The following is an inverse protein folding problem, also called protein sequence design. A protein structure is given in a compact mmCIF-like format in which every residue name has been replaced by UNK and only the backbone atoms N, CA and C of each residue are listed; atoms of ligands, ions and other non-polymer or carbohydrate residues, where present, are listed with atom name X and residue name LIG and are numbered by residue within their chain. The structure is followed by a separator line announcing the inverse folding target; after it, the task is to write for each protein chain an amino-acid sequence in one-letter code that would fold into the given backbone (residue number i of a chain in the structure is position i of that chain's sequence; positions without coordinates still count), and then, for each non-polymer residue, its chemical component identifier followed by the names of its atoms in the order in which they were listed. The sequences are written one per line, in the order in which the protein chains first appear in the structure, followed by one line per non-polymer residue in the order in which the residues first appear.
data_IF_213835765382
#
_entry.id   IF_213835765382
#
_cell.length_a   1.000
_cell.length_b   1.000
_cell.length_c   1.000
_cell.angle_alpha   90.00
_cell.angle_beta   90.00
_cell.angle_gamma   90.00
#
_symmetry.space_group_name_H-M   'P 1'
#
loop_
_entity.id
_entity.type
_entity.pdbx_description
1 polymer ?
#
# COMPACT_ATOMS: atom_id res chain seq x y z
N UNK A 1 -11.29 1.75 1.92
CA UNK A 1 -11.28 0.35 3.02
C UNK A 1 -11.00 -0.67 2.44
N UNK A 2 -10.22 -1.20 2.73
CA UNK A 2 -9.90 -2.67 1.67
C UNK A 2 -10.88 -3.69 2.45
N UNK A 3 -11.44 -4.32 1.52
CA UNK A 3 -12.41 -5.43 1.43
C UNK A 3 -11.90 -6.82 1.80
N UNK A 4 -12.83 -7.86 2.74
CA UNK A 4 -12.28 -8.67 3.41
C UNK A 4 -11.25 -9.69 2.69
N UNK A 5 -12.13 -9.84 1.38
CA UNK A 5 -11.43 -10.83 0.37
C UNK A 5 -9.97 -10.46 -0.03
N UNK A 6 -9.58 -9.19 -0.60
CA UNK A 6 -8.25 -8.58 -0.73
C UNK A 6 -7.44 -8.66 0.42
N UNK A 7 -8.03 -8.28 2.03
CA UNK A 7 -7.24 -8.28 2.93
C UNK A 7 -6.47 -9.97 3.50
N UNK A 8 -7.88 -10.80 2.88
CA UNK A 8 -7.26 -12.38 3.31
C UNK A 8 -6.42 -12.86 2.01
N UNK A 9 -6.56 -12.39 0.53
CA UNK A 9 -5.36 -12.61 -0.73
C UNK A 9 -4.00 -11.70 -0.43
N UNK A 10 -4.32 -10.89 0.37
CA UNK A 10 -2.88 -10.20 0.41
C UNK A 10 -2.25 -10.40 1.71
N UNK A 11 -3.21 -10.87 2.89
CA UNK A 11 -2.04 -11.85 3.75
C UNK A 11 -1.64 -13.46 3.53
N UNK A 12 -2.04 -13.97 2.29
CA UNK A 12 -1.71 -15.11 1.88
C UNK A 12 -0.15 -14.83 1.20
N UNK A 13 -0.02 -13.72 1.16
CA UNK A 13 1.06 -13.49 0.39
C UNK A 13 2.66 -12.97 1.33
N UNK A 14 2.05 -13.03 2.72
CA UNK A 14 3.17 -12.53 4.07
C UNK A 14 3.29 -13.93 4.60
N UNK A 15 4.72 -13.94 4.66
CA UNK A 15 5.16 -15.64 4.95
C UNK A 15 4.69 -15.38 6.59
N UNK A 16 4.96 -16.80 7.38
CA UNK A 16 4.49 -17.12 8.60
C UNK A 16 5.55 -15.83 9.87
N UNK A 17 5.36 -15.33 10.85
CA UNK A 17 6.11 -14.85 11.69
C UNK A 17 6.95 -13.97 11.18
N UNK A 18 6.53 -13.09 9.84
CA UNK A 18 7.30 -12.19 9.07
C UNK A 18 7.17 -10.74 10.18
N UNK A 19 8.55 -10.10 10.15
CA UNK A 19 8.05 -8.31 10.52
C UNK A 19 7.94 -7.73 9.64
N UNK A 20 6.21 -7.05 9.77
CA UNK A 20 6.00 -5.98 8.82
C UNK A 20 6.19 -4.98 8.85
N UNK A 21 6.31 -3.57 8.02
CA UNK A 21 6.06 -2.50 7.76
C UNK A 21 4.91 -2.09 7.24
N UNK A 22 3.63 -1.56 7.02
CA UNK A 22 2.80 -1.25 6.93
C UNK A 22 2.78 0.32 7.07
N UNK A 23 3.06 0.74 5.49
CA UNK A 23 2.94 1.85 5.14
C UNK A 23 1.58 2.57 4.62
N UNK A 24 0.93 3.91 5.67
CA UNK A 24 -0.42 4.07 5.05
C UNK A 24 -1.34 3.24 5.94
N UNK A 25 -1.03 2.69 7.21
CA UNK A 25 -1.32 1.79 7.57
C UNK A 25 -3.07 1.57 7.88
N UNK A 26 -4.07 2.63 7.90
CA UNK A 26 -4.79 3.42 8.25
C UNK A 26 -5.53 3.02 9.56
N UNK A 27 -6.73 2.00 9.81
CA UNK A 27 -6.89 1.56 11.06
C UNK A 27 -6.27 0.16 11.85
N UNK A 28 -5.28 -0.20 11.23
CA UNK A 28 -4.59 -0.68 11.69
C UNK A 28 -4.55 -2.44 11.16
N UNK A 29 -5.77 -2.71 10.61
CA UNK A 29 -6.70 -3.76 10.39
C UNK A 29 -5.83 -4.90 9.46
N UNK A 30 -5.36 -4.43 8.75
CA UNK A 30 -4.44 -5.54 7.99
C UNK A 30 -2.98 -6.10 8.85
N UNK A 31 -2.52 -5.01 9.55
CA UNK A 31 -1.51 -5.65 10.60
C UNK A 31 -1.93 -6.45 11.81
N UNK A 32 -3.12 -6.48 12.20
CA UNK A 32 -3.99 -6.90 12.82
C UNK A 32 -4.44 -8.53 12.74
N UNK A 33 -4.91 -8.20 11.57
CA UNK A 33 -5.29 -9.61 10.93
C UNK A 33 -3.98 -10.31 10.53
N UNK A 34 -2.65 -10.02 10.11
CA UNK A 34 -1.18 -10.34 9.94
C UNK A 34 -1.08 -11.13 11.52
N UNK A 35 -0.93 -10.34 12.49
CA UNK A 35 -0.81 -10.76 13.83
C UNK A 35 -1.87 -12.30 14.27
N UNK A 36 -2.91 -12.20 14.27
CA UNK A 36 -3.79 -12.78 14.67
C UNK A 36 -3.71 -14.26 13.79
N UNK A 37 -3.31 -14.30 12.38
CA UNK A 37 -3.78 -15.45 11.21
C UNK A 37 -2.33 -16.01 11.22
N UNK A 38 -1.34 -15.08 11.27
CA UNK A 38 0.02 -15.33 10.73
C UNK A 38 1.14 -15.21 11.62
N UNK A 39 0.82 -14.99 13.23
CA UNK A 39 1.79 -14.52 14.06
C UNK A 39 2.63 -13.00 13.59
N UNK A 40 3.02 -12.62 12.94
CA UNK A 40 3.77 -11.58 12.44
C UNK A 40 3.92 -10.39 13.19
N UNK A 41 4.58 -9.54 13.58
CA UNK A 41 5.13 -8.68 13.83
C UNK A 41 5.18 -7.17 13.00
N UNK A 42 5.27 -6.36 13.97
CA UNK A 42 5.99 -4.80 13.23
C UNK A 42 5.16 -3.66 13.53
N UNK A 43 5.25 -3.11 12.46
CA UNK A 43 4.60 -1.37 12.67
C UNK A 43 3.69 -1.01 11.91
N UNK A 44 3.04 -0.33 12.15
CA UNK A 44 1.76 0.65 11.20
C UNK A 44 2.52 2.38 10.61
N UNK A 45 2.48 2.63 9.87
CA UNK A 45 2.65 4.17 9.51
C UNK A 45 1.69 4.75 9.13
N UNK A 46 0.77 5.96 9.71
CA UNK A 46 0.28 6.54 9.49
C UNK A 46 0.50 7.61 10.06
N UNK A 47 -0.31 8.95 8.79
CA UNK A 47 -0.22 10.45 9.35
C UNK A 47 -1.61 11.02 9.88
N UNK A 48 -2.58 10.31 9.99
CA UNK A 48 -4.26 10.60 10.27
C UNK A 48 -3.88 10.78 11.89
N UNK A 49 -4.42 11.14 12.77
CA UNK A 49 -4.67 11.32 14.04
C UNK A 49 -5.47 9.98 14.78
N UNK A 50 -7.21 10.49 13.68
CA UNK A 50 -8.04 9.17 14.18
C UNK A 50 -7.38 7.71 13.59
N UNK A 51 -6.80 7.78 12.65
CA UNK A 51 -6.48 6.35 12.67
C UNK A 51 -5.19 5.78 13.54
N UNK A 52 -4.35 6.51 13.89
CA UNK A 52 -3.28 6.56 14.95
C UNK A 52 -4.39 5.64 15.89
N UNK A 53 -4.94 6.87 16.50
CA UNK A 53 -5.73 6.09 17.87
C UNK A 53 -6.62 5.04 17.99
N UNK A 54 -6.72 4.87 16.51
CA UNK A 54 -7.48 3.47 15.70
C UNK A 54 -6.76 2.05 16.06
N UNK A 55 -5.50 2.70 15.91
CA UNK A 55 -4.33 1.48 15.32
C UNK A 55 -4.03 1.27 17.19
N UNK A 56 -3.90 1.93 17.90
CA UNK A 56 -3.69 1.95 19.37
C UNK A 56 -4.83 1.00 20.14
N UNK A 57 -6.16 1.37 19.71
CA UNK A 57 -7.29 1.11 19.90
C UNK A 57 -7.31 -0.48 19.52
N UNK A 58 -6.94 -0.85 19.13
CA UNK A 58 -6.57 -2.52 18.11
C UNK A 58 -5.72 -3.17 18.55
N UNK A 59 -4.64 -2.52 19.53
CA UNK A 59 -2.97 -3.13 19.98
C UNK A 59 -2.54 -3.37 18.46
N UNK A 60 -2.20 -2.58 18.38
CA UNK A 60 -1.27 -2.62 16.77
C UNK A 60 -0.11 -1.38 16.78
N UNK A 61 1.08 -1.68 16.82
CA UNK A 61 1.98 -0.62 17.31
C UNK A 61 2.07 0.64 16.05
N UNK A 62 1.87 1.59 15.91
CA UNK A 62 1.49 2.24 15.24
C UNK A 62 3.02 3.77 15.22
N UNK A 63 2.89 4.09 14.13
CA UNK A 63 4.46 5.18 14.04
C UNK A 63 3.25 6.43 13.50
N UNK A 64 3.61 7.26 14.18
CA UNK A 64 2.71 8.67 13.66
C UNK A 64 4.17 9.40 12.22
N UNK A 65 3.78 9.53 10.93
CA UNK A 65 4.66 10.05 10.48
C UNK A 65 4.20 10.23 8.92
N UNK A 66 4.62 10.85 8.39
CA UNK A 66 4.30 11.60 7.14
C UNK A 66 5.51 10.44 6.00
N UNK A 67 5.15 9.97 5.24
CA UNK A 67 5.61 9.02 4.35
C UNK A 67 6.40 10.02 3.04
N UNK A 68 5.62 11.12 2.88
CA UNK A 68 6.68 11.84 2.27
C UNK A 68 7.87 12.64 2.52
N UNK A 69 8.16 12.54 3.59
CA UNK A 69 9.23 12.64 4.33
C UNK A 69 10.57 11.14 4.17
N UNK A 70 10.26 10.21 3.52
CA UNK A 70 10.73 9.08 3.77
C UNK A 70 10.57 8.30 4.84
N UNK A 71 11.36 7.24 5.03
CA UNK A 71 11.47 6.02 6.21
C UNK A 71 12.93 6.17 6.87
N UNK A 72 13.76 7.58 6.49
CA UNK A 72 15.04 7.70 7.17
C UNK A 72 15.20 6.80 8.68
N UNK A 73 13.86 6.68 9.58
CA UNK A 73 13.87 6.10 10.97
C UNK A 73 13.96 4.65 10.93
N UNK A 74 14.11 4.01 9.69
CA UNK A 74 13.69 2.50 9.46
C UNK A 74 15.78 2.26 8.96
N UNK A 75 15.83 1.11 8.99
CA UNK A 75 17.78 0.70 9.05
C UNK A 75 17.27 -0.38 7.94
N UNK A 76 18.40 -0.44 7.11
CA UNK A 76 18.54 -1.12 5.68
C UNK A 76 17.88 -2.93 5.94
N UNK A 77 17.03 -3.76 5.33
CA UNK A 77 16.12 -4.68 5.45
C UNK A 77 15.90 -4.90 7.13
N UNK A 78 15.67 -3.92 7.57
CA UNK A 78 14.69 -4.24 8.83
C UNK A 78 13.98 -4.65 9.13
N UNK A 79 12.67 -4.93 7.88
CA UNK A 79 11.66 -5.74 8.09
C UNK A 79 11.85 -7.04 6.89
N UNK A 80 10.92 -8.12 7.04
CA UNK A 80 11.02 -9.23 6.10
C UNK A 80 9.96 -8.69 5.06
N UNK A 81 8.59 -7.82 5.09
CA UNK A 81 7.66 -7.58 4.49
C UNK A 81 7.47 -6.21 4.28
N UNK A 82 7.40 -5.18 3.55
CA UNK A 82 6.56 -4.23 3.43
C UNK A 82 5.59 -4.16 3.29
N UNK A 83 4.55 -3.23 3.26
CA UNK A 83 3.14 -3.43 2.66
C UNK A 83 2.68 -1.84 2.49
N UNK A 84 2.19 -1.68 1.01
CA UNK A 84 1.58 -0.94 0.62
C UNK A 84 0.46 -0.89 -0.01
N UNK A 85 -0.77 -0.54 1.02
CA UNK A 85 -1.84 -1.28 0.21
C UNK A 85 -2.71 0.17 0.37
N UNK A 86 -3.13 0.48 -1.09
CA UNK A 86 -4.32 2.06 -1.07
C UNK A 86 -3.45 2.92 -0.78
N UNK A 87 -1.84 3.31 -0.90
CA UNK A 87 -1.25 4.31 -0.52
C UNK A 87 -0.57 4.58 -1.29
N UNK A 88 0.40 4.21 -2.35
CA UNK A 88 1.46 4.85 -3.43
C UNK A 88 0.63 6.06 -4.38
N UNK A 89 -0.71 6.02 -4.48
CA UNK A 89 -1.60 7.04 -5.64
C UNK A 89 -1.48 8.52 -4.18
N UNK A 90 -1.12 8.17 -3.08
CA UNK A 90 -1.59 9.68 -2.51
C UNK A 90 -0.41 10.47 -2.57
N UNK A 91 0.78 9.47 -2.59
CA UNK A 91 2.35 9.71 -2.40
C UNK A 91 2.94 10.97 -2.62
N UNK A 92 3.24 11.96 -2.94
CA UNK A 92 4.44 13.03 -4.40
C UNK A 92 5.31 12.73 -4.49
N UNK A 93 5.96 11.77 -3.76
CA UNK A 93 7.53 10.99 -4.59
C UNK A 93 7.17 9.37 -4.57
N UNK A 94 6.30 9.00 -5.17
CA UNK A 94 6.03 7.72 -5.21
C UNK A 94 7.65 6.29 -5.87
N UNK A 95 8.23 6.98 -6.37
CA UNK A 95 9.19 6.65 -6.88
C UNK A 95 10.30 6.58 -5.62
N UNK A 96 10.35 7.63 -4.70
CA UNK A 96 11.33 7.35 -3.80
C UNK A 96 10.62 6.44 -2.77
N UNK A 97 9.44 6.92 -2.59
CA UNK A 97 8.81 5.37 -1.67
C UNK A 97 9.28 4.10 -2.22
N UNK A 98 9.59 3.53 -3.65
CA UNK A 98 9.58 2.31 -4.02
C UNK A 98 10.91 1.96 -3.12
N UNK A 99 12.15 3.07 -3.69
CA UNK A 99 13.25 2.70 -3.19
C UNK A 99 13.36 2.74 -1.93
N UNK A 100 12.78 3.19 -1.38
CA UNK A 100 12.69 3.26 0.54
C UNK A 100 12.32 2.06 0.96
N UNK A 101 10.96 1.46 0.23
CA UNK A 101 10.30 0.47 0.04
C UNK A 101 11.54 -0.74 0.29
N UNK A 102 11.98 -1.44 -0.82
CA UNK A 102 13.47 -2.19 -1.42
C UNK A 102 14.30 -1.78 -0.58
N UNK A 103 14.73 -0.65 -0.05
CA UNK A 103 15.75 -0.80 1.20
C UNK A 103 16.03 -1.32 2.38
N UNK A 104 14.23 -1.06 3.07
CA UNK A 104 14.03 -0.87 4.76
C UNK A 104 13.46 -2.38 4.79
N UNK A 105 12.93 -3.41 3.32
CA UNK A 105 12.46 -4.48 3.29
C UNK A 105 12.60 -5.40 2.66
N UNK A 106 12.91 -6.67 2.54
CA UNK A 106 13.19 -7.80 1.79
C UNK A 106 12.44 -8.32 0.64
N UNK A 107 11.20 -8.19 1.02
CA UNK A 107 9.52 -8.42 0.39
C UNK A 107 8.95 -6.51 -0.08
N UNK A 108 8.45 -6.27 -0.38
CA UNK A 108 7.49 -5.30 -1.03
C UNK A 108 6.30 -6.25 -1.45
N UNK A 109 4.85 -5.35 -1.35
CA UNK A 109 4.00 -5.45 -1.26
C UNK A 109 3.02 -4.70 -1.47
N UNK A 110 2.88 -4.00 -3.07
CA UNK A 110 2.14 -2.86 -3.00
C UNK A 110 0.50 -3.65 -4.07
N UNK A 111 -0.31 -2.68 -3.74
CA UNK A 111 -1.78 -2.89 -4.04
C UNK A 111 -2.43 -1.19 -3.82
N UNK A 112 -2.71 -1.29 -5.17
CA UNK A 112 -3.23 0.20 -5.85
C UNK A 112 -4.73 -0.16 -6.74
N UNK A 113 -5.11 0.98 -7.09
CA UNK A 113 -6.50 0.83 -8.04
C UNK A 113 -5.72 0.59 -9.08
N UNK A 114 -5.91 -0.22 -10.10
CA UNK A 114 -5.33 -0.13 -11.54
C UNK A 114 -6.75 0.25 -12.68
N UNK A 115 -5.96 1.49 -13.07
CA UNK A 115 -6.66 2.19 -14.17
C UNK A 115 -7.13 1.60 -15.43
N UNK A 116 -5.90 0.80 -15.76
CA UNK A 116 -5.99 0.24 -17.23
C UNK A 116 -7.27 -1.01 -16.59
N UNK A 117 -7.85 -0.88 -15.72
CA UNK A 117 -8.89 -2.22 -15.68
C UNK A 117 -9.86 -1.77 -16.74
N UNK A 118 -10.74 -3.13 -17.17
CA UNK A 118 -11.72 -2.71 -18.69
C UNK A 118 -13.11 -1.97 -18.30
N UNK A 119 -12.87 -1.90 -16.98
CA UNK A 119 -14.38 -1.11 -16.94
C UNK A 119 -14.04 0.76 -17.18
N UNK A 120 -12.40 0.27 -16.49
CA UNK A 120 -11.91 2.17 -16.39
C UNK A 120 -11.97 2.67 -17.95
N UNK A 121 -10.97 1.58 -18.71
CA UNK A 121 -11.12 2.01 -20.35
C UNK A 121 -12.76 2.32 -20.91
N UNK A 122 -13.48 1.75 -20.76
CA UNK A 122 -14.82 1.76 -21.22
C UNK A 122 -15.70 2.87 -21.16
N UNK A 123 -15.22 3.30 -19.73
CA UNK A 123 -15.43 4.74 -18.96
C UNK A 123 -15.01 6.05 -19.70
N UNK A 124 -13.30 6.03 -19.93
CA UNK A 124 -12.80 6.79 -20.60
C UNK A 124 -12.74 7.15 -21.76
N UNK A 125 -13.11 5.97 -22.80
CA UNK A 125 -13.55 5.54 -24.10
C UNK A 125 -14.73 6.18 -24.41
N UNK A 126 -15.69 6.62 -23.30
CA UNK A 126 -17.36 7.39 -23.48
C UNK A 126 -16.80 8.78 -22.94
N UNK A 127 -15.77 9.14 -23.00
CA UNK A 127 -15.27 10.92 -22.45
C UNK A 127 -15.46 10.99 -21.13
N UNK A 128 -15.36 10.09 -19.79
CA UNK A 128 -16.06 10.50 -18.61
C UNK A 128 -14.94 9.48 -18.18
N UNK A 129 -14.72 10.16 -16.28
CA UNK A 129 -13.51 9.71 -15.67
C UNK A 129 -14.17 8.37 -14.85
N UNK A 130 -13.70 7.82 -14.89
CA UNK A 130 -14.05 6.30 -13.98
C UNK A 130 -14.43 6.17 -12.67
N UNK A 131 -16.14 6.32 -12.33
CA UNK A 131 -16.08 6.28 -10.37
C UNK A 131 -16.50 4.68 -10.52
N UNK A 132 -15.85 4.08 -9.34
CA UNK A 132 -16.15 2.73 -9.06
C UNK A 132 -15.91 2.08 -7.75
N UNK A 133 -16.26 1.06 -7.06
CA UNK A 133 -15.61 0.45 -5.93
C UNK A 133 -14.37 1.01 -5.44
N UNK A 134 -13.68 0.83 -5.95
CA UNK A 134 -11.87 0.79 -5.96
C UNK A 134 -11.41 2.70 -6.49
N UNK A 135 -12.19 3.04 -7.32
CA UNK A 135 -11.72 4.65 -7.47
C UNK A 135 -13.58 5.25 -6.89
N UNK A 136 -13.58 5.60 -5.92
CA UNK A 136 -14.87 6.07 -5.31
C UNK A 136 -15.47 7.02 -5.55
N UNK A 137 -13.90 8.17 -5.72
CA UNK A 137 -14.21 9.81 -5.89
C UNK A 137 -14.38 10.38 -7.01
N UNK A 138 -14.96 11.74 -7.14
CA UNK A 138 -15.11 12.01 -8.56
C UNK A 138 -13.92 12.91 -9.04
N UNK A 139 -13.41 13.18 -10.05
CA UNK A 139 -12.01 13.98 -10.52
C UNK A 139 -11.78 14.89 -9.53
N UNK A 140 -12.46 15.36 -9.28
CA UNK A 140 -12.26 17.25 -8.40
C UNK A 140 -12.60 17.16 -7.11
N UNK A 141 -12.69 15.68 -6.43
CA UNK A 141 -12.45 15.65 -5.10
C UNK A 141 -11.94 14.52 -4.51
N UNK A 142 -11.18 13.83 -5.48
CA UNK A 142 -10.14 12.73 -5.20
C UNK A 142 -8.94 12.93 -4.41
N UNK A 143 -8.92 12.09 -3.35
CA UNK A 143 -7.40 12.41 -2.69
C UNK A 143 -6.13 11.46 -3.27
N UNK A 144 -6.63 11.15 -4.33
CA UNK A 144 -5.93 10.17 -5.57
C UNK A 144 -4.92 11.01 -6.16
N UNK A 145 -3.39 11.71 -5.86
CA UNK A 145 -2.93 12.40 -6.70
C UNK A 145 -1.87 11.97 -7.99
N UNK A 146 -2.17 10.45 -8.02
CA UNK A 146 -1.84 9.57 -9.18
C UNK A 146 -2.18 8.91 -10.13
N UNK A 147 -2.80 8.30 -10.68
CA UNK A 147 -3.12 7.13 -11.65
C UNK A 147 -1.80 6.58 -11.94
N UNK A 148 -2.40 4.63 -11.91
CA UNK A 148 -1.52 4.36 -12.80
C UNK A 148 -2.09 3.05 -13.16
N UNK A 149 -1.26 2.40 -13.92
CA UNK A 149 -1.57 0.76 -14.39
C UNK A 149 -0.45 -0.19 -13.84
N UNK A 150 -0.89 -1.33 -13.50
CA UNK A 150 -0.23 -2.27 -13.17
C UNK A 150 1.17 -2.49 -14.00
N UNK A 151 1.16 -2.30 -15.36
CA UNK A 151 2.16 -2.60 -16.50
C UNK A 151 3.16 -0.89 -15.62
N UNK A 152 2.47 0.54 -15.73
CA UNK A 152 3.59 1.38 -15.29
C UNK A 152 4.32 1.10 -13.84
N UNK A 153 3.32 0.35 -12.87
CA UNK A 153 4.59 0.18 -11.79
C UNK A 153 5.60 -0.96 -11.94
N UNK A 154 5.20 -1.97 -12.93
CA UNK A 154 6.21 -2.52 -13.26
C UNK A 154 7.20 -2.18 -13.94
N UNK A 155 7.21 -0.93 -14.82
CA UNK A 155 8.20 -0.86 -15.25
C UNK A 155 8.87 0.50 -14.22
N UNK A 156 8.28 1.22 -13.82
CA UNK A 156 8.86 2.01 -12.62
C UNK A 156 9.66 1.10 -11.86
N UNK A 157 9.42 -0.17 -11.59
CA UNK A 157 9.90 -1.06 -10.19
C UNK A 157 11.24 -1.33 -10.98
N UNK A 158 10.67 -1.94 -12.03
CA UNK A 158 12.15 -2.31 -13.44
C UNK A 158 13.37 -1.08 -13.40
N UNK A 159 12.78 0.07 -13.68
CA UNK A 159 13.69 1.16 -13.68
C UNK A 159 14.39 1.58 -12.22
N UNK A 160 13.72 0.74 -11.44
CA UNK A 160 14.64 1.26 -9.83
C UNK A 160 15.17 -0.04 -9.52
N UNK A 161 15.85 -0.89 -10.28
CA UNK A 161 16.39 -2.08 -9.86
C UNK A 161 15.61 -3.26 -9.17
N UNK A 162 14.41 -2.78 -8.73
CA UNK A 162 13.22 -4.08 -8.00
C UNK A 162 12.65 -5.19 -9.63
N UNK A 163 12.86 -6.28 -8.86
CA UNK A 163 12.16 -7.25 -9.62
C UNK A 163 10.83 -7.63 -9.10
N UNK A 164 10.10 -7.63 -10.51
CA UNK A 164 8.54 -7.98 -9.88
C UNK A 164 8.28 -9.15 -9.84
N UNK A 165 8.00 -10.03 -9.24
CA UNK A 165 8.12 -11.49 -8.57
C UNK A 165 6.94 -12.12 -9.56
N UNK A 166 5.82 -11.53 -8.85
CA UNK A 166 3.89 -11.48 -9.32
C UNK A 166 3.15 -10.47 -9.47
N UNK A 167 2.34 -10.36 -9.99
CA UNK A 167 1.57 -9.16 -10.19
C UNK A 167 -0.37 -10.00 -10.45
N UNK A 168 -1.09 -9.85 -9.71
CA UNK A 168 -2.46 -9.97 -9.82
C UNK A 168 -3.41 -8.79 -10.12
N UNK A 169 -4.41 -8.99 -10.81
CA UNK A 169 -5.75 -8.31 -10.86
C UNK A 169 -7.15 -8.60 -11.04
#
# INVERSE_FOLDING_TARGET
MTDTNTMHALAQLVPHGSRVLDLGCGDGAMLAHLQQTRGCTGYGVEINDANVLACVKRGVNVIQLNLDEGLALFGDASFDVVLQIDTLQHLRNAETMLRETARVGKIGIVAFPNFAHWFNRLSVLRGRMPVTKRLPYQWYDTPNIRVGTHADLALLAARNGLQVRDSFG
#
